data_IF_452517658443
#
_entry.id   IF_452517658443
#
_cell.length_a   1.000
_cell.length_b   1.000
_cell.length_c   1.000
_cell.angle_alpha   90.00
_cell.angle_beta   90.00
_cell.angle_gamma   90.00
#
_symmetry.space_group_name_H-M   'P 1'
#
loop_
_entity.id
_entity.type
_entity.pdbx_description
1 polymer ?
#
# COMPACT_ATOMS: atom_id res chain seq x y z
N UNK A 1 8.47 -0.32 -12.58
CA UNK A 1 7.76 1.49 -12.77
C UNK A 1 6.58 0.73 -12.36
N UNK A 2 6.36 -0.33 -13.12
CA UNK A 2 4.72 -1.00 -13.03
C UNK A 2 4.09 -1.41 -12.10
N UNK A 3 5.42 -2.45 -11.14
CA UNK A 3 5.43 -3.12 -10.19
C UNK A 3 4.78 -2.22 -8.55
N UNK A 4 6.12 -0.92 -9.02
CA UNK A 4 5.89 0.35 -7.57
C UNK A 4 4.40 0.50 -7.79
N UNK A 5 4.00 1.66 -8.82
CA UNK A 5 2.59 1.94 -9.14
C UNK A 5 1.52 0.82 -8.51
N UNK A 6 1.72 -0.46 -8.71
CA UNK A 6 0.89 -1.39 -8.23
C UNK A 6 0.56 -1.63 -6.88
N UNK A 7 1.89 -2.08 -6.42
CA UNK A 7 2.23 -2.32 -4.86
C UNK A 7 1.41 -0.99 -4.45
N UNK A 8 1.85 0.69 -4.47
CA UNK A 8 1.09 1.54 -4.02
C UNK A 8 -0.59 1.64 -4.09
N UNK A 9 -1.28 1.30 -5.25
CA UNK A 9 -2.54 1.07 -5.84
C UNK A 9 -3.28 0.06 -5.14
N UNK A 10 -2.40 -1.16 -4.32
CA UNK A 10 -2.90 -1.90 -3.96
C UNK A 10 -3.26 -1.17 -2.29
N UNK A 11 -1.95 -0.29 -1.78
CA UNK A 11 -2.41 0.23 -0.51
C UNK A 11 -3.58 1.53 -0.54
N UNK A 12 -3.89 2.07 -1.70
CA UNK A 12 -4.50 3.28 -1.83
C UNK A 12 -6.03 2.56 -1.92
N UNK A 13 -5.94 0.99 -2.47
CA UNK A 13 -7.43 0.57 -2.90
C UNK A 13 -7.74 0.10 -1.28
N UNK A 14 -7.09 -0.73 -0.31
CA UNK A 14 -7.23 -0.53 1.13
C UNK A 14 -7.75 0.35 2.27
N UNK A 15 -7.27 1.40 1.94
CA UNK A 15 -7.39 2.82 2.17
C UNK A 15 -8.81 3.49 2.05
N UNK A 16 -8.73 3.12 0.58
CA UNK A 16 -10.21 3.55 0.06
C UNK A 16 -11.56 2.66 0.42
N UNK A 17 -11.40 1.41 0.79
CA UNK A 17 -12.23 0.51 1.08
C UNK A 17 -12.57 -0.21 2.23
N UNK A 18 -11.40 0.55 2.91
CA UNK A 18 -11.42 0.09 4.62
C UNK A 18 -10.91 -1.64 4.73
N UNK A 19 -10.32 -2.02 4.23
CA UNK A 19 -9.98 -3.28 3.89
C UNK A 19 -8.29 -3.37 4.41
N UNK A 20 -8.38 -3.10 5.59
CA UNK A 20 -6.54 -2.93 6.10
C UNK A 20 -6.09 -4.64 6.32
N UNK A 21 -6.85 -6.08 6.52
CA UNK A 21 -6.12 -6.72 6.35
C UNK A 21 -5.66 -8.01 5.26
N UNK A 22 -4.65 -8.76 4.81
CA UNK A 22 -3.96 -8.93 3.61
C UNK A 22 -5.14 -10.08 2.85
N UNK A 23 -5.48 -11.00 3.99
CA UNK A 23 -6.41 -11.77 3.66
C UNK A 23 -7.51 -11.19 2.64
N UNK A 24 -8.30 -9.96 3.92
CA UNK A 24 -9.27 -9.47 2.88
C UNK A 24 -9.40 -9.14 1.82
N UNK A 25 -8.32 -8.33 1.58
CA UNK A 25 -7.56 -7.64 0.29
C UNK A 25 -7.36 -8.70 -0.66
N UNK A 26 -7.04 -10.11 -0.30
CA UNK A 26 -7.03 -11.19 -1.02
C UNK A 26 -8.31 -11.18 -1.57
N UNK A 27 -8.95 -11.62 -0.93
CA UNK A 27 -10.58 -12.48 -0.75
C UNK A 27 -11.47 -11.30 -1.80
N UNK A 28 -10.98 -9.69 -2.26
CA UNK A 28 -12.00 -9.23 -2.49
C UNK A 28 -11.66 -8.99 -4.03
N UNK A 29 -10.06 -9.70 -4.27
CA UNK A 29 -9.08 -9.45 -5.74
C UNK A 29 -9.53 -10.74 -6.19
N UNK A 30 -9.51 -11.80 -5.76
CA UNK A 30 -9.35 -13.21 -6.00
C UNK A 30 -9.73 -13.87 -6.91
N UNK A 31 -11.10 -13.18 -7.10
CA UNK A 31 -11.54 -13.13 -8.33
C UNK A 31 -11.06 -12.48 -10.05
N UNK A 32 -10.18 -11.67 -9.68
CA UNK A 32 -9.38 -11.03 -10.77
C UNK A 32 -7.76 -11.75 -10.46
N UNK A 33 -7.49 -12.01 -9.67
CA UNK A 33 -6.15 -13.15 -9.87
C UNK A 33 -6.01 -13.78 -10.41
N UNK A 34 -6.81 -14.81 -10.84
CA UNK A 34 -6.99 -16.18 -11.54
C UNK A 34 -6.22 -16.39 -10.97
N UNK A 35 -5.61 -16.85 -9.26
CA UNK A 35 -4.88 -17.82 -8.43
C UNK A 35 -5.04 -18.44 -7.60
N UNK A 36 -4.73 -19.12 -6.86
CA UNK A 36 -5.16 -19.42 -5.39
C UNK A 36 -5.02 -18.23 -4.16
N UNK A 37 -6.23 -18.52 -3.33
CA UNK A 37 -6.10 -17.51 -1.90
C UNK A 37 -4.95 -17.99 -1.96
N UNK A 38 -4.43 -18.25 -1.11
CA UNK A 38 -3.22 -18.87 -0.31
C UNK A 38 -1.56 -17.97 -1.12
N UNK A 39 -1.85 -18.24 -2.63
CA UNK A 39 -0.91 -17.83 -3.40
C UNK A 39 -0.69 -16.01 -3.65
N UNK A 40 -2.30 -15.56 -3.60
CA UNK A 40 -2.85 -14.15 -3.59
C UNK A 40 -2.16 -13.43 -2.31
N UNK A 41 -2.31 -13.97 -1.14
CA UNK A 41 -2.39 -13.04 -0.04
C UNK A 41 -0.94 -13.34 0.11
N UNK A 42 -0.06 -14.27 0.15
CA UNK A 42 1.90 -13.89 -0.11
C UNK A 42 2.32 -13.04 -0.89
N UNK A 43 1.69 -12.82 -2.09
CA UNK A 43 2.32 -11.97 -3.21
C UNK A 43 1.56 -10.57 -2.38
N UNK A 44 0.28 -10.52 -2.03
CA UNK A 44 0.12 -9.30 -1.47
C UNK A 44 0.47 -8.39 -0.29
N UNK A 45 1.06 -9.40 0.43
CA UNK A 45 1.41 -8.91 1.65
C UNK A 45 2.88 -8.16 1.64
N UNK A 46 3.56 -8.87 0.46
CA UNK A 46 4.50 -8.65 -0.05
C UNK A 46 4.74 -7.19 -0.52
N UNK A 47 3.80 -6.88 -1.53
CA UNK A 47 2.75 -5.88 -2.16
C UNK A 47 2.50 -5.04 -1.32
N UNK A 48 2.12 -4.48 -0.19
CA UNK A 48 1.43 -4.10 0.47
C UNK A 48 2.46 -3.63 1.41
N UNK A 49 3.51 -4.54 1.83
CA UNK A 49 4.18 -3.31 2.59
C UNK A 49 5.65 -2.67 2.17
N UNK A 50 5.20 -3.20 0.35
CA UNK A 50 6.26 -2.17 -0.56
C UNK A 50 5.70 -1.37 -0.55
N UNK A 51 4.26 -1.30 -0.73
CA UNK A 51 3.50 -0.16 -1.06
C UNK A 51 3.35 0.88 -0.01
N UNK A 52 3.54 0.55 1.05
CA UNK A 52 3.14 1.73 2.34
C UNK A 52 4.62 2.08 2.75
N UNK A 53 5.69 1.74 2.12
CA UNK A 53 7.09 1.92 2.36
C UNK A 53 6.90 3.20 1.43
N UNK A 54 6.79 2.95 0.20
CA UNK A 54 6.76 4.15 -1.13
C UNK A 54 5.52 5.21 -0.77
N UNK A 55 4.70 5.01 -0.31
CA UNK A 55 3.51 6.49 0.19
C UNK A 55 3.97 6.78 1.28
N UNK A 56 5.09 6.19 2.14
CA UNK A 56 5.69 7.19 3.59
C UNK A 56 6.44 8.20 2.83
N UNK A 57 7.10 7.51 2.01
CA UNK A 57 8.16 8.05 1.44
C UNK A 57 7.48 9.40 0.35
N UNK A 58 6.55 9.37 -0.29
CA UNK A 58 6.06 10.02 -1.31
C UNK A 58 5.26 11.42 -0.71
N UNK A 59 4.77 10.73 0.76
CA UNK A 59 4.28 12.01 1.65
C UNK A 59 5.56 12.66 2.08
N UNK A 60 6.76 12.38 1.99
CA UNK A 60 7.48 13.12 2.77
C UNK A 60 8.30 14.23 1.90
N UNK A 61 8.58 13.40 0.89
CA UNK A 61 9.22 14.36 -0.18
C UNK A 61 8.79 14.87 -1.53
N UNK A 62 7.26 14.07 -1.83
CA UNK A 62 6.27 14.63 -3.03
C UNK A 62 5.71 13.31 -3.53
N UNK A 63 5.02 13.54 -4.35
CA UNK A 63 4.25 12.36 -4.87
C UNK A 63 5.09 12.19 -6.12
N UNK A 64 5.10 10.72 -6.79
CA UNK A 64 5.48 10.08 -7.35
C UNK A 64 7.24 10.22 -7.17
N UNK A 65 8.32 10.56 -6.11
CA UNK A 65 9.35 10.33 -6.46
C UNK A 65 9.78 8.96 -5.78
N UNK A 66 9.14 8.17 -5.63
CA UNK A 66 9.43 6.66 -5.44
C UNK A 66 9.68 6.10 -6.92
N UNK A 67 9.23 6.36 -8.04
CA UNK A 67 9.06 5.72 -9.13
C UNK A 67 10.32 6.52 -9.95
N UNK A 68 11.32 7.97 -9.66
CA UNK A 68 12.84 7.96 -9.78
C UNK A 68 13.92 7.53 -9.25
N UNK A 69 13.19 7.08 -7.44
CA UNK A 69 14.17 6.48 -6.73
C UNK A 69 14.72 4.93 -7.45
N UNK A 70 15.97 5.27 -8.43
CA UNK A 70 16.62 4.21 -9.13
C UNK A 70 15.98 2.71 -9.91
N UNK A 71 16.37 2.01 -11.21
CA UNK A 71 16.30 1.16 -11.75
C UNK A 71 17.06 0.21 -10.73
N UNK A 72 15.69 -0.65 -9.74
CA UNK A 72 16.28 -1.78 -8.67
C UNK A 72 14.69 -2.48 -8.32
N UNK A 73 15.36 -3.62 -8.28
CA UNK A 73 13.66 -4.63 -7.79
C UNK A 73 13.14 -4.21 -6.46
N UNK A 74 11.71 -4.13 -6.23
CA UNK A 74 11.29 -3.78 -4.99
C UNK A 74 11.76 -4.16 -4.01
N UNK A 75 12.36 -5.71 -4.05
CA UNK A 75 12.96 -6.31 -2.85
C UNK A 75 14.07 -5.49 -2.42
N UNK A 76 14.60 -5.03 -3.19
CA UNK A 76 15.80 -4.40 -2.54
C UNK A 76 15.32 -3.58 -2.03
N UNK A 77 14.44 -2.48 -2.74
CA UNK A 77 14.07 -1.21 -2.00
C UNK A 77 12.90 -0.99 -0.93
N UNK A 78 12.40 -2.49 -0.65
CA UNK A 78 12.14 -2.72 0.89
C UNK A 78 12.71 -3.00 1.81
N UNK A 79 13.78 -3.47 1.10
CA UNK A 79 15.04 -3.59 2.03
C UNK A 79 15.94 -2.18 2.98
N UNK A 80 15.90 -1.40 2.15
CA UNK A 80 16.63 -0.18 1.65
C UNK A 80 15.88 0.81 2.21
N UNK A 81 14.67 1.31 2.47
CA UNK A 81 13.70 1.85 2.62
C UNK A 81 13.11 2.07 3.95
N UNK A 82 14.34 2.38 4.91
CA UNK A 82 13.50 1.88 6.37
C UNK A 82 11.94 3.01 6.09
N UNK A 83 11.01 1.79 7.32
CA UNK A 83 9.34 2.57 7.48
C UNK A 83 9.65 3.94 8.39
N UNK A 84 10.95 4.04 9.23
CA UNK A 84 10.49 5.53 9.99
C UNK A 84 11.58 5.13 10.44
N UNK A 85 11.56 6.49 11.44
CA UNK A 85 13.22 6.26 12.41
C UNK A 85 14.28 7.56 12.12
N UNK A 86 15.50 7.35 12.23
CA UNK A 86 16.81 8.47 12.02
C UNK A 86 17.12 8.61 10.55
N UNK A 87 17.33 7.27 9.99
CA UNK A 87 17.71 6.63 9.29
C UNK A 87 16.41 7.27 7.77
N UNK A 88 15.54 6.86 8.19
CA UNK A 88 14.05 7.32 7.18
C UNK A 88 14.36 8.65 6.81
N UNK A 89 14.43 9.99 7.86
CA UNK A 89 14.71 11.39 8.47
C UNK A 89 15.79 11.83 7.80
N UNK A 90 16.75 10.76 7.61
CA UNK A 90 18.03 11.82 6.87
C UNK A 90 17.85 11.28 5.24
N UNK A 91 17.69 9.93 4.98
CA UNK A 91 17.32 9.81 3.48
C UNK A 91 16.10 11.06 3.01
N UNK A 92 14.97 11.29 3.85
CA UNK A 92 13.81 11.99 3.20
C UNK A 92 14.54 13.41 3.01
N UNK A 93 15.70 13.79 4.23
CA UNK A 93 16.38 14.89 4.24
C UNK A 93 17.03 15.19 2.97
N UNK A 94 17.89 14.60 2.20
CA UNK A 94 19.00 14.21 1.10
C UNK A 94 18.33 14.35 0.34
N UNK A 95 16.36 13.38 0.20
CA UNK A 95 16.09 13.70 -0.99
C UNK A 95 15.43 14.77 -1.96
N UNK A 96 15.10 15.87 -0.56
CA UNK A 96 14.18 17.02 -0.50
C UNK A 96 15.45 18.14 -1.01
N UNK A 97 16.59 17.64 -0.89
CA UNK A 97 17.94 18.13 -1.33
C UNK A 97 18.34 18.66 -2.77
N UNK A 98 18.03 17.30 -3.22
CA UNK A 98 18.21 17.18 -4.66
C UNK A 98 16.88 17.46 -4.90
N UNK A 99 15.98 17.67 -4.39
CA UNK A 99 14.55 18.32 -5.44
C UNK A 99 14.32 17.36 -6.96
N UNK A 100 14.29 15.91 -6.27
CA UNK A 100 14.04 15.10 -7.06
C UNK A 100 12.52 15.63 -7.74
N UNK A 101 11.72 15.71 -7.11
CA UNK A 101 10.52 15.69 -8.04
C UNK A 101 9.99 17.18 -8.81
N UNK A 102 10.91 17.99 -8.73
CA UNK A 102 10.88 19.19 -9.16
C UNK A 102 12.11 19.28 -10.71
N UNK A 103 12.69 18.06 -10.53
CA UNK A 103 14.07 17.93 -11.33
C UNK A 103 12.78 16.65 -12.46
N UNK A 104 12.10 15.69 -11.98
CA UNK A 104 11.77 14.98 -12.60
C UNK A 104 10.41 14.59 -12.46
N UNK A 105 9.62 15.97 -12.90
CA UNK A 105 8.31 16.55 -12.46
C UNK A 105 7.01 15.45 -13.43
N UNK A 106 7.50 15.30 -14.76
CA UNK A 106 7.17 14.74 -15.91
C UNK A 106 6.83 12.92 -15.24
N UNK A 107 7.85 12.67 -14.98
CA UNK A 107 7.86 10.80 -14.23
C UNK A 107 6.82 11.05 -13.16
N UNK A 108 6.89 11.53 -12.11
CA UNK A 108 6.28 11.43 -10.84
C UNK A 108 4.53 12.16 -11.04
N UNK A 109 4.42 13.12 -12.41
CA UNK A 109 2.97 12.73 -12.86
C UNK A 109 2.31 11.61 -14.04
N UNK A 110 3.06 10.84 -14.37
CA UNK A 110 3.46 9.51 -14.80
C UNK A 110 2.87 8.82 -13.70
N UNK A 111 3.12 8.68 -12.87
CA UNK A 111 2.94 7.68 -11.49
C UNK A 111 1.69 7.85 -11.12
N UNK A 112 1.41 9.13 -11.16
CA UNK A 112 0.09 9.91 -10.30
C UNK A 112 -0.86 8.98 -11.46
N UNK A 113 -1.03 9.37 -12.44
CA UNK A 113 -1.72 8.85 -13.47
C UNK A 113 -1.90 7.13 -13.50
N UNK A 114 -0.53 6.46 -13.97
CA UNK A 114 -0.95 5.13 -13.88
C UNK A 114 -1.10 4.47 -12.30
N UNK A 115 -1.04 5.54 -11.21
CA UNK A 115 -1.96 4.42 -9.82
C UNK A 115 -3.37 4.91 -10.06
N UNK A 116 -3.92 5.79 -10.50
CA UNK A 116 -5.38 6.39 -10.69
C UNK A 116 -6.36 5.44 -11.68
N UNK A 117 -5.48 5.06 -12.84
CA UNK A 117 -5.91 4.37 -13.62
C UNK A 117 -5.66 2.95 -13.41
N UNK A 118 -5.03 1.98 -12.32
CA UNK A 118 -5.15 0.77 -11.87
C UNK A 118 -6.11 0.90 -10.75
N UNK A 119 -6.21 2.27 -9.92
CA UNK A 119 -6.99 2.32 -8.83
C UNK A 119 -8.53 2.12 -9.32
N UNK A 120 -8.58 2.46 -10.78
CA UNK A 120 -9.60 2.88 -11.65
C UNK A 120 -10.36 1.40 -12.11
N UNK A 121 -9.60 0.32 -12.10
CA UNK A 121 -9.76 -0.80 -12.14
C UNK A 121 -9.60 -1.79 -11.73
N UNK A 122 -9.31 -2.11 -10.64
CA UNK A 122 -9.63 -1.65 -8.92
C UNK A 122 -10.76 -1.84 -8.49
N UNK A 123 -11.42 -0.87 -8.68
CA UNK A 123 -13.03 -0.49 -8.13
C UNK A 123 -14.62 -1.15 -9.47
N UNK A 124 -13.79 -0.62 -11.07
CA UNK A 124 -14.46 -1.17 -11.93
C UNK A 124 -14.86 -2.80 -11.59
N UNK A 125 -14.68 -4.03 -11.08
CA UNK A 125 -14.89 -5.15 -10.45
C UNK A 125 -15.56 -5.32 -9.10
N UNK A 126 -16.04 -4.19 -8.49
CA UNK A 126 -16.24 -4.23 -6.75
C UNK A 126 -17.91 -4.14 -7.06
N UNK A 127 -18.08 -3.45 -7.87
CA UNK A 127 -19.38 -3.29 -8.19
C UNK A 127 -20.29 -4.11 -8.68
N UNK A 128 -19.79 -5.37 -9.03
CA UNK A 128 -20.78 -6.56 -8.98
C UNK A 128 -21.61 -7.06 -7.60
N UNK A 129 -21.61 -7.04 -6.69
CA UNK A 129 -22.82 -7.67 -5.00
C UNK A 129 -22.89 -6.11 -4.38
N UNK A 130 -23.81 -5.78 -5.13
CA UNK A 130 -24.94 -4.57 -4.50
C UNK A 130 -26.27 -5.09 -5.09
N UNK A 131 -26.98 -5.88 -4.28
CA UNK A 131 -28.10 -6.08 -4.16
C UNK A 131 -28.96 -4.89 -3.53
N UNK A 132 -30.07 -4.09 -4.05
CA UNK A 132 -30.16 -2.66 -3.78
C UNK A 132 -30.75 -2.66 -2.32
N UNK A 133 -30.31 -2.33 -0.98
CA UNK A 133 -31.11 -2.37 0.17
C UNK A 133 -32.11 -1.00 -0.25
N UNK A 134 -33.07 -1.44 -0.10
CA UNK A 134 -34.59 0.09 -0.09
C UNK A 134 -34.10 0.94 1.09
N UNK A 135 -34.21 2.18 0.55
CA UNK A 135 -34.34 3.62 1.07
C UNK A 135 -34.39 3.62 2.01
N UNK A 136 -33.02 4.37 2.74
CA UNK A 136 -33.34 5.62 3.78
C UNK A 136 -32.11 6.63 3.73
N UNK A 137 -32.30 7.59 3.39
CA UNK A 137 -31.44 8.82 3.52
C UNK A 137 -30.65 9.09 4.99
N UNK A 138 -29.43 8.68 5.23
CA UNK A 138 -28.44 9.22 5.98
C UNK A 138 -27.44 9.82 5.42
N UNK A 139 -27.42 11.22 5.85
CA UNK A 139 -26.52 11.90 5.72
C UNK A 139 -25.16 11.59 6.31
N UNK A 140 -24.03 11.45 5.72
CA UNK A 140 -22.72 11.29 6.81
C UNK A 140 -21.56 11.76 6.85
N UNK A 141 -21.61 12.98 7.15
CA UNK A 141 -20.23 13.74 6.94
C UNK A 141 -19.07 12.79 7.89
N UNK A 142 -18.22 12.16 7.75
CA UNK A 142 -17.14 11.55 8.13
C UNK A 142 -15.46 12.26 7.94
N UNK A 143 -15.38 13.18 8.21
CA UNK A 143 -14.15 13.79 8.82
C UNK A 143 -12.90 12.76 9.30
N UNK A 144 -12.52 11.45 8.16
CA UNK A 144 -11.64 11.13 9.22
C UNK A 144 -10.57 11.58 8.61
N UNK A 145 -9.69 12.25 9.85
CA UNK A 145 -8.37 12.65 9.73
C UNK A 145 -7.22 11.40 9.89
N UNK A 146 -6.68 11.50 8.67
CA UNK A 146 -5.32 10.48 8.53
C UNK A 146 -3.93 10.33 9.37
N UNK A 147 -3.91 11.11 10.22
CA UNK A 147 -3.05 11.51 11.42
C UNK A 147 -2.70 10.55 12.60
N UNK A 148 -4.42 10.03 12.69
CA UNK A 148 -4.05 8.52 13.55
C UNK A 148 -3.37 7.29 13.15
N UNK A 149 -3.11 7.17 11.84
CA UNK A 149 -2.38 5.93 11.73
C UNK A 149 -1.10 5.85 11.77
N UNK A 150 -1.11 5.12 13.10
CA UNK A 150 1.13 5.18 13.39
C UNK A 150 1.93 3.96 13.05
N UNK A 151 1.20 2.69 12.11
CA UNK A 151 1.63 1.86 12.14
C UNK A 151 2.11 0.63 12.95
N UNK A 152 1.43 0.83 14.28
CA UNK A 152 1.46 0.08 15.44
C UNK A 152 0.79 -1.00 15.23
N UNK A 153 -0.55 -0.85 14.55
CA UNK A 153 -1.78 -1.90 14.23
C UNK A 153 -1.10 -3.31 13.30
N UNK A 154 -0.33 -2.97 12.20
CA UNK A 154 0.54 -4.27 11.77
C UNK A 154 1.65 -4.77 12.57
N UNK A 155 1.84 -4.53 13.41
CA UNK A 155 2.97 -4.38 14.41
C UNK A 155 2.18 -6.01 14.98
N UNK A 156 1.12 -5.70 15.59
CA UNK A 156 0.29 -6.74 16.83
C UNK A 156 -0.25 -7.64 16.26
N UNK A 157 -0.27 -7.67 14.45
CA UNK A 157 -0.28 -9.37 13.32
C UNK A 157 0.39 -9.99 13.88
N UNK A 158 2.41 -9.27 13.99
CA UNK A 158 3.11 -9.80 13.64
C UNK A 158 3.89 -10.77 15.35
N UNK A 159 3.28 -10.07 16.23
CA UNK A 159 3.57 -10.81 17.22
C UNK A 159 2.61 -11.84 18.15
N UNK A 160 1.40 -11.83 17.18
CA UNK A 160 0.22 -12.79 17.36
C UNK A 160 0.94 -14.21 16.78
N UNK A 161 1.67 -14.45 15.81
CA UNK A 161 1.43 -15.08 15.04
C UNK A 161 3.15 -16.26 15.51
N UNK A 162 3.76 -15.72 16.24
CA UNK A 162 5.00 -16.30 16.29
C UNK A 162 4.79 -17.21 17.86
N UNK A 163 4.19 -16.94 18.49
CA UNK A 163 3.68 -17.28 19.78
C UNK A 163 3.45 -18.87 20.23
N UNK A 164 3.54 -20.06 18.92
CA UNK A 164 3.03 -21.49 18.85
C UNK A 164 4.05 -22.03 18.42
N UNK A 165 4.99 -22.49 18.73
CA UNK A 165 6.13 -24.25 18.42
C UNK A 165 6.96 -23.86 19.69
N UNK A 166 6.58 -24.08 20.60
CA UNK A 166 7.85 -24.75 21.74
C UNK A 166 7.23 -25.64 22.49
N UNK A 167 6.56 -26.87 21.79
CA UNK A 167 6.30 -28.16 23.04
C UNK A 167 6.16 -29.25 22.16
N UNK A 168 7.22 -29.91 21.73
CA UNK A 168 7.90 -31.03 21.94
C UNK A 168 9.06 -31.75 22.85
N UNK A 169 8.40 -32.49 23.57
CA UNK A 169 9.46 -33.13 24.34
C UNK A 169 10.05 -33.87 23.39
N UNK A 170 11.26 -34.48 23.50
CA UNK A 170 12.13 -35.77 23.73
C UNK A 170 13.24 -35.99 24.46
#
# INVERSE_FOLDING_TARGET
MVQRCLCIAFVKWQNRHQVFCVKGTAEALYKRLDMPLETASEMLESMINAGSRFLNLERHVGEGVSIVLGQGSETRWTKLLPKNGNRFDELVRRLRDIRLYDNYSRACQVRVRVVDWLLEKLDEGSTSLVTPPSSTSASYNSSFRFDDWDGSMLQNEFDSGMAMSSSLEF
#
